data_IF_980443383774
#
_entry.id   IF_980443383774
#
_cell.length_a   1.000
_cell.length_b   1.000
_cell.length_c   1.000
_cell.angle_alpha   90.00
_cell.angle_beta   90.00
_cell.angle_gamma   90.00
#
_symmetry.space_group_name_H-M   'P 1'
#
loop_
_entity.id
_entity.type
_entity.pdbx_description
1 polymer ?
#
# COMPACT_ATOMS: atom_id res chain seq x y z
N UNK A 1 37.79 -17.69 -9.67
CA UNK A 1 37.10 -17.79 -8.01
C UNK A 1 35.80 -17.59 -8.21
N UNK A 2 34.49 -17.43 -8.71
CA UNK A 2 33.40 -17.07 -8.46
C UNK A 2 31.87 -17.87 -8.17
N UNK A 3 32.24 -18.73 -7.49
CA UNK A 3 31.37 -19.94 -7.15
C UNK A 3 30.41 -19.44 -5.70
N UNK A 4 31.27 -19.07 -4.83
CA UNK A 4 30.74 -18.73 -3.35
C UNK A 4 29.51 -17.53 -3.59
N UNK A 5 29.25 -16.91 -3.70
CA UNK A 5 28.32 -16.01 -4.20
C UNK A 5 26.73 -16.60 -4.32
N UNK A 6 26.51 -17.28 -5.01
CA UNK A 6 25.47 -17.64 -5.40
C UNK A 6 24.31 -18.93 -3.98
N UNK A 7 25.33 -19.54 -3.12
CA UNK A 7 24.74 -20.32 -2.54
C UNK A 7 24.18 -19.66 -1.10
N UNK A 8 25.28 -18.26 -0.66
CA UNK A 8 24.67 -17.65 0.41
C UNK A 8 23.33 -16.95 0.30
N UNK A 9 22.60 -16.55 -1.24
CA UNK A 9 21.61 -15.61 -0.96
C UNK A 9 20.26 -17.05 -1.25
N UNK A 10 20.41 -18.16 -1.38
CA UNK A 10 19.75 -19.17 -1.20
C UNK A 10 19.71 -20.02 -0.30
N UNK A 11 20.28 -20.00 0.89
CA UNK A 11 20.04 -20.37 2.13
C UNK A 11 18.99 -19.01 2.71
N UNK A 12 19.60 -17.67 2.52
CA UNK A 12 18.61 -16.97 3.23
C UNK A 12 17.26 -16.79 3.28
N UNK A 13 16.62 -16.98 1.74
CA UNK A 13 15.81 -17.33 1.18
C UNK A 13 15.05 -19.31 1.85
N UNK A 14 15.49 -19.62 1.63
CA UNK A 14 15.49 -21.26 2.41
C UNK A 14 14.94 -20.48 3.83
N UNK A 15 15.60 -20.23 4.44
CA UNK A 15 14.92 -19.68 6.22
C UNK A 15 13.51 -18.81 6.00
N UNK A 16 13.64 -18.12 5.49
CA UNK A 16 12.51 -17.57 5.48
C UNK A 16 10.98 -18.19 4.73
N UNK A 17 11.20 -18.36 3.56
CA UNK A 17 10.74 -19.63 2.92
C UNK A 17 10.20 -21.26 3.82
N UNK A 18 11.16 -21.65 4.66
CA UNK A 18 10.74 -22.53 5.76
C UNK A 18 10.44 -22.12 6.83
N UNK A 19 10.18 -20.67 7.53
CA UNK A 19 8.99 -20.00 8.47
C UNK A 19 7.81 -19.89 8.40
N UNK A 20 7.90 -19.64 6.41
CA UNK A 20 6.42 -19.41 6.01
C UNK A 20 5.66 -20.73 5.83
N UNK A 21 6.35 -21.61 5.73
CA UNK A 21 6.08 -22.86 5.32
C UNK A 21 5.85 -23.53 7.01
N UNK A 22 6.45 -23.46 7.51
CA UNK A 22 5.90 -24.07 9.05
C UNK A 22 4.72 -23.48 9.84
N UNK A 23 4.72 -22.28 9.40
CA UNK A 23 3.80 -21.22 9.77
C UNK A 23 2.34 -21.73 9.28
N UNK A 24 2.52 -21.67 7.69
CA UNK A 24 0.99 -22.12 6.96
C UNK A 24 0.55 -24.11 7.58
N UNK A 25 1.52 -24.86 8.10
CA UNK A 25 1.22 -25.86 8.34
C UNK A 25 0.03 -25.55 9.44
N UNK A 26 1.15 -25.12 10.48
CA UNK A 26 0.61 -24.74 11.63
C UNK A 26 -1.05 -24.34 11.86
N UNK A 27 -0.53 -23.08 10.96
CA UNK A 27 -2.15 -22.66 10.94
C UNK A 27 -3.14 -23.38 9.98
N UNK A 28 -3.01 -24.44 9.33
CA UNK A 28 -3.53 -25.58 8.49
C UNK A 28 -4.37 -26.53 9.48
N UNK A 29 -3.26 -26.97 10.79
CA UNK A 29 -3.84 -28.03 11.92
C UNK A 29 -4.33 -27.31 12.80
N UNK A 30 -4.16 -25.77 13.00
CA UNK A 30 -4.76 -25.21 14.05
C UNK A 30 -6.31 -24.70 13.58
N UNK A 31 -6.37 -24.35 12.30
CA UNK A 31 -8.00 -23.91 12.02
C UNK A 31 -8.32 -25.26 10.37
N UNK A 32 -9.65 -25.69 10.43
CA UNK A 32 -9.80 -25.94 9.27
C UNK A 32 -10.54 -24.94 8.17
N UNK A 33 -9.85 -23.99 8.71
CA UNK A 33 -11.01 -23.04 7.03
C UNK A 33 -9.72 -22.18 6.90
N UNK A 34 -8.23 -22.65 7.34
CA UNK A 34 -6.91 -21.71 6.86
C UNK A 34 -6.67 -21.85 5.61
N UNK A 35 -6.96 -23.13 4.82
CA UNK A 35 -6.63 -23.38 3.53
C UNK A 35 -7.52 -23.56 2.51
N UNK A 36 -9.01 -22.82 3.27
CA UNK A 36 -10.30 -22.95 2.32
C UNK A 36 -10.34 -21.83 1.24
N UNK A 37 -11.01 -22.05 0.17
CA UNK A 37 -11.00 -21.33 -0.79
C UNK A 37 -10.62 -19.72 -0.56
N UNK A 38 -12.12 -19.62 -0.16
CA UNK A 38 -12.71 -18.21 0.51
C UNK A 38 -11.53 -17.54 1.38
N UNK A 39 -10.87 -18.32 1.93
CA UNK A 39 -10.30 -17.52 2.99
C UNK A 39 -8.74 -17.15 2.61
N UNK A 40 -8.25 -17.82 1.47
CA UNK A 40 -7.26 -17.68 0.16
C UNK A 40 -7.86 -16.26 -0.12
N UNK A 41 -8.96 -15.99 -0.91
CA UNK A 41 -8.99 -15.17 -1.49
C UNK A 41 -9.10 -14.09 -0.79
N UNK A 42 -9.60 -14.22 0.50
CA UNK A 42 -9.56 -13.04 1.28
C UNK A 42 -8.02 -12.61 1.88
N UNK A 43 -6.85 -13.74 1.86
CA UNK A 43 -5.76 -13.33 2.32
C UNK A 43 -5.11 -12.56 0.77
N UNK A 44 -5.20 -12.88 -0.25
CA UNK A 44 -5.57 -12.14 -1.86
C UNK A 44 -5.85 -10.92 -2.05
N UNK A 45 -7.11 -10.23 -1.15
CA UNK A 45 -7.52 -9.43 -0.67
C UNK A 45 -6.62 -8.06 -0.11
N UNK A 46 -6.79 -8.80 0.63
CA UNK A 46 -5.63 -8.11 2.04
C UNK A 46 -4.42 -7.54 2.04
N UNK A 47 -3.66 -8.39 0.60
CA UNK A 47 -2.60 -8.76 0.86
C UNK A 47 -2.36 -7.40 -0.38
N UNK A 48 -3.32 -6.95 -1.31
CA UNK A 48 -3.18 -6.50 -2.32
C UNK A 48 -2.98 -4.97 -1.66
N UNK A 49 -3.86 -4.62 -0.50
CA UNK A 49 -3.07 -3.04 0.30
C UNK A 49 -1.62 -2.70 0.29
N UNK A 50 -1.63 -3.80 0.81
CA UNK A 50 0.13 -3.85 1.55
C UNK A 50 0.67 -3.89 0.11
N UNK A 51 0.28 -4.70 -1.00
CA UNK A 51 1.38 -4.69 -2.29
C UNK A 51 1.31 -3.15 -2.69
N UNK A 52 0.21 -2.52 -2.94
CA UNK A 52 0.26 -1.12 -2.86
C UNK A 52 1.02 -0.41 -2.66
N UNK A 53 0.72 -0.65 -1.44
CA UNK A 53 1.50 0.59 -0.52
C UNK A 53 3.51 0.56 -0.45
N UNK A 54 3.59 -1.07 -0.57
CA UNK A 54 4.68 -1.56 -0.98
C UNK A 54 5.69 -0.54 -2.22
N UNK A 55 4.59 -0.45 -3.51
CA UNK A 55 4.85 -0.04 -4.67
C UNK A 55 5.73 1.58 -4.04
N UNK A 56 4.79 1.92 -3.51
CA UNK A 56 4.88 3.46 -3.48
C UNK A 56 6.69 3.10 -2.48
N UNK A 57 6.39 2.61 -1.37
CA UNK A 57 8.05 2.44 -0.63
C UNK A 57 8.83 2.10 -1.52
N UNK A 58 8.60 1.23 -2.70
CA UNK A 58 9.80 0.91 -3.24
C UNK A 58 10.46 1.98 -4.23
N UNK A 59 9.61 3.18 -4.45
CA UNK A 59 10.26 4.13 -5.00
C UNK A 59 11.12 5.13 -4.04
N UNK A 60 10.47 5.31 -2.43
CA UNK A 60 11.07 5.82 -2.09
C UNK A 60 12.50 5.16 -1.33
N UNK A 61 12.51 3.90 -1.40
CA UNK A 61 13.61 3.07 -0.82
C UNK A 61 14.99 3.19 -2.23
N UNK A 62 14.46 3.32 -3.40
CA UNK A 62 15.63 3.18 -4.79
C UNK A 62 15.98 4.77 -4.42
N UNK A 63 15.53 5.89 -4.31
CA UNK A 63 16.43 7.13 -3.90
C UNK A 63 16.72 7.51 -2.49
N UNK A 64 17.41 6.38 -1.98
CA UNK A 64 17.68 6.36 -0.44
C UNK A 64 17.05 7.01 0.22
N UNK A 65 16.02 6.78 0.21
CA UNK A 65 14.65 7.44 1.32
C UNK A 65 14.03 5.97 2.24
N UNK A 66 13.72 6.43 3.00
CA UNK A 66 12.43 5.60 4.05
C UNK A 66 11.34 6.86 4.36
N UNK A 67 10.28 6.01 3.58
CA UNK A 67 9.41 7.35 4.23
C UNK A 67 8.33 6.41 5.03
N UNK A 68 8.25 6.45 6.13
CA UNK A 68 7.55 6.29 7.24
C UNK A 68 5.79 6.79 6.91
N UNK A 69 5.76 7.41 6.28
CA UNK A 69 4.37 8.52 6.25
C UNK A 69 3.41 7.36 5.19
N UNK A 70 3.83 6.84 4.29
CA UNK A 70 3.11 6.08 3.26
C UNK A 70 1.72 5.24 4.05
N UNK A 71 1.62 4.38 4.78
CA UNK A 71 0.20 3.89 5.60
C UNK A 71 -0.16 4.90 6.39
N UNK A 72 0.07 5.76 6.68
CA UNK A 72 -1.38 7.05 6.86
C UNK A 72 -1.02 7.97 6.17
N UNK A 73 -0.80 8.08 5.15
CA UNK A 73 -0.85 8.71 4.08
C UNK A 73 -2.30 8.31 3.04
N UNK A 74 -2.59 7.02 2.74
CA UNK A 74 -3.14 5.82 2.67
C UNK A 74 -4.42 6.11 3.61
N UNK A 75 -4.63 6.16 4.49
CA UNK A 75 -5.01 5.69 5.71
C UNK A 75 -6.03 7.34 5.82
N UNK A 76 -5.26 8.61 5.78
CA UNK A 76 -5.91 9.74 5.30
C UNK A 76 -6.75 10.13 4.42
N UNK A 77 -6.04 9.71 3.41
CA UNK A 77 -6.95 9.64 2.01
C UNK A 77 -7.97 9.04 1.84
N UNK A 78 -8.24 7.71 2.54
CA UNK A 78 -9.62 7.01 2.65
C UNK A 78 -10.35 7.72 3.84
N UNK A 79 -9.71 8.78 4.89
CA UNK A 79 -10.74 9.46 5.74
C UNK A 79 -11.04 10.42 4.73
N UNK A 80 -10.65 11.08 4.24
CA UNK A 80 -10.84 12.21 3.19
C UNK A 80 -11.84 11.78 2.66
N UNK A 81 -11.96 10.71 1.93
CA UNK A 81 -13.04 10.32 0.98
C UNK A 81 -14.33 9.61 1.41
N UNK A 82 -13.84 9.20 2.80
CA UNK A 82 -15.15 8.78 3.35
C UNK A 82 -15.88 9.91 4.58
N UNK A 83 -15.38 11.30 4.40
CA UNK A 83 -15.49 12.35 5.22
C UNK A 83 -16.86 13.49 4.12
N UNK A 84 -16.50 12.96 2.88
CA UNK A 84 -16.96 13.58 1.50
C UNK A 84 -17.86 12.57 1.48
N UNK A 85 -18.05 11.01 1.71
CA UNK A 85 -19.40 10.42 1.64
C UNK A 85 -20.58 10.67 2.58
N UNK A 86 -20.04 10.92 4.04
CA UNK A 86 -21.01 11.50 4.62
C UNK A 86 -21.06 12.74 4.59
N UNK A 87 -20.80 13.63 3.34
CA UNK A 87 -21.76 14.83 3.54
C UNK A 87 -22.49 14.71 2.11
N UNK A 88 -22.67 13.49 1.90
CA UNK A 88 -23.82 12.82 0.13
C UNK A 88 -22.65 12.73 -0.67
N UNK A 89 -21.70 12.80 -0.99
CA UNK A 89 -20.79 12.44 -2.26
C UNK A 89 -20.60 10.89 -2.31
N UNK A 90 -21.71 10.50 -3.78
CA UNK A 90 -21.95 9.24 -3.83
C UNK A 90 -21.20 8.83 -5.12
N UNK A 91 -20.72 9.53 -5.68
CA UNK A 91 -19.97 9.71 -6.85
C UNK A 91 -18.75 9.28 -6.86
N UNK A 92 -18.15 7.77 -7.07
CA UNK A 92 -16.73 7.08 -6.97
C UNK A 92 -15.68 7.65 -7.42
N UNK A 93 -15.73 8.54 -8.73
CA UNK A 93 -14.55 8.96 -9.57
C UNK A 93 -14.16 10.14 -9.09
N UNK A 94 -14.93 11.22 -8.80
CA UNK A 94 -14.79 12.32 -7.48
C UNK A 94 -14.08 11.97 -6.12
N UNK A 95 -14.56 10.82 -5.58
CA UNK A 95 -13.68 10.29 -4.27
C UNK A 95 -12.51 9.64 -4.39
N UNK A 96 -12.39 8.92 -5.60
CA UNK A 96 -11.16 8.02 -6.42
C UNK A 96 -10.04 9.80 -6.69
N UNK A 97 -10.77 10.59 -7.26
CA UNK A 97 -9.80 11.46 -7.87
C UNK A 97 -9.06 12.48 -6.71
N UNK A 98 -10.07 13.03 -5.31
CA UNK A 98 -9.71 13.19 -4.11
C UNK A 98 -8.80 12.32 -3.56
N UNK A 99 -8.90 11.75 -3.17
CA UNK A 99 -7.92 10.49 -2.70
C UNK A 99 -6.66 10.99 -3.63
N UNK A 100 -6.24 10.64 -4.42
CA UNK A 100 -5.32 10.71 -5.30
C UNK A 100 -4.10 11.91 -5.00
N UNK A 101 -5.29 12.97 -5.48
CA UNK A 101 -4.88 14.33 -5.30
C UNK A 101 -4.35 14.42 -3.67
N UNK A 102 -5.12 14.15 -2.93
CA UNK A 102 -4.85 14.37 -1.21
C UNK A 102 -3.51 13.85 -1.12
N UNK A 103 -3.39 12.60 -1.73
CA UNK A 103 -2.24 11.76 -1.61
C UNK A 103 -0.53 12.05 -2.65
N UNK A 104 -1.23 12.54 -3.74
CA UNK A 104 0.16 13.63 -4.28
C UNK A 104 0.14 14.81 -3.81
N UNK A 105 -0.23 15.70 -2.95
CA UNK A 105 -0.26 16.80 -2.43
C UNK A 105 0.66 16.30 -1.18
N UNK A 106 0.41 15.61 -0.13
CA UNK A 106 1.15 15.20 0.87
C UNK A 106 2.65 14.58 0.30
N UNK A 107 2.93 13.74 -0.76
CA UNK A 107 3.71 13.35 -0.78
C UNK A 107 4.95 14.48 -1.44
N UNK A 108 4.16 15.44 -2.38
CA UNK A 108 4.97 16.35 -2.31
C UNK A 108 5.31 17.28 -1.22
N UNK A 109 4.78 17.44 -0.60
CA UNK A 109 4.79 18.02 1.25
C UNK A 109 6.15 17.26 1.30
N UNK A 110 6.27 16.25 1.51
CA UNK A 110 7.36 15.33 2.15
C UNK A 110 8.85 15.60 1.34
N UNK A 111 8.52 15.69 0.15
CA UNK A 111 9.04 16.37 -0.98
C UNK A 111 9.59 17.46 -0.86
N UNK A 112 9.55 18.06 -0.52
CA UNK A 112 9.93 19.55 -0.54
C UNK A 112 9.91 19.60 0.97
N UNK A 113 9.80 18.78 1.93
CA UNK A 113 10.48 18.99 3.42
C UNK A 113 12.41 18.58 2.98
N UNK A 114 11.85 17.39 2.29
CA UNK A 114 13.82 16.88 2.38
C UNK A 114 14.12 17.43 1.82
N UNK A 115 14.06 18.10 0.48
CA UNK A 115 14.81 18.57 -0.82
C UNK A 115 14.84 20.60 -0.40
N UNK A 116 14.03 20.90 0.05
CA UNK A 116 13.83 22.65 0.19
C UNK A 116 14.67 22.49 2.06
N UNK A 117 14.34 21.77 2.51
CA UNK A 117 14.67 22.57 4.57
C UNK A 117 15.39 21.67 4.68
N UNK A 118 16.23 20.87 4.31
CA UNK A 118 18.02 20.24 3.97
C UNK A 118 17.54 19.34 5.36
N UNK A 119 16.56 18.50 5.98
CA UNK A 119 16.44 17.85 6.77
C UNK A 119 17.20 16.63 7.17
N UNK A 120 18.08 16.28 7.93
CA UNK A 120 19.40 15.71 7.97
C UNK A 120 19.11 14.12 7.53
N UNK A 121 17.76 13.59 7.58
CA UNK A 121 17.00 12.10 7.62
C UNK A 121 15.75 12.39 6.76
N UNK A 122 15.48 11.83 6.07
CA UNK A 122 14.63 11.43 5.53
C UNK A 122 12.91 10.71 7.02
N UNK A 123 13.51 9.71 7.53
CA UNK A 123 13.31 9.54 8.74
C UNK A 123 12.09 10.07 9.96
N UNK A 124 13.22 11.61 10.27
CA UNK A 124 11.99 12.06 10.93
C UNK A 124 11.37 12.99 10.71
N UNK A 125 11.48 13.36 9.25
CA UNK A 125 10.20 14.21 8.41
C UNK A 125 9.07 13.49 8.45
N UNK A 126 9.38 12.14 7.37
CA UNK A 126 8.27 11.18 7.34
C UNK A 126 7.55 10.36 8.59
N UNK A 127 8.27 10.43 9.94
CA UNK A 127 7.74 10.30 11.24
C UNK A 127 6.94 11.61 11.86
N UNK A 128 7.06 12.41 11.27
CA UNK A 128 6.30 13.71 11.77
C UNK A 128 5.11 13.59 11.16
N UNK A 129 5.36 13.31 9.89
CA UNK A 129 4.10 13.59 8.76
C UNK A 129 3.17 12.38 9.00
N UNK A 130 3.80 11.33 9.29
CA UNK A 130 2.99 10.35 9.93
C UNK A 130 1.78 10.55 10.68
N UNK A 131 2.63 11.01 11.73
CA UNK A 131 1.67 11.41 12.97
C UNK A 131 0.79 12.39 12.86
N UNK A 132 1.38 13.80 12.39
CA UNK A 132 0.45 14.79 11.64
C UNK A 132 -1.10 14.40 10.90
N UNK A 133 -0.96 12.59 9.98
CA UNK A 133 -1.54 12.67 8.91
C UNK A 133 -2.44 11.91 9.91
N UNK A 134 -2.00 10.92 10.45
CA UNK A 134 -3.00 10.40 11.89
C UNK A 134 -3.64 10.95 12.65
N UNK A 135 -3.31 12.34 13.46
CA UNK A 135 -4.19 13.03 14.45
C UNK A 135 -5.09 13.85 12.93
N UNK A 136 -4.71 14.42 11.70
CA UNK A 136 -5.54 15.04 10.99
C UNK A 136 -6.62 13.65 10.81
N UNK A 137 -6.82 12.92 10.57
CA UNK A 137 -7.55 11.93 10.08
C UNK A 137 -8.43 11.63 11.48
N UNK A 138 -7.84 11.81 12.35
CA UNK A 138 -9.13 11.47 13.72
C UNK A 138 -10.03 12.64 13.67
N UNK A 139 -9.46 13.97 13.83
CA UNK A 139 -9.67 14.87 13.92
C UNK A 139 -10.80 15.43 12.90
N UNK A 140 -10.82 14.68 11.23
CA UNK A 140 -11.95 14.94 10.24
C UNK A 140 -13.17 13.93 10.35
N UNK A 141 -12.58 12.74 10.71
CA UNK A 141 -13.56 12.09 11.01
C UNK A 141 -14.57 12.09 12.33
N UNK A 142 -13.73 12.91 13.31
CA UNK A 142 -14.12 13.20 14.71
C UNK A 142 -14.29 11.48 15.26
N UNK A 143 -13.25 10.87 14.94
CA UNK A 143 -13.14 9.64 15.83
C UNK A 143 -13.55 8.37 15.18
N UNK A 144 -14.67 8.96 14.19
CA UNK A 144 -16.34 7.75 13.73
C UNK A 144 -15.21 6.60 12.61
N UNK A 145 -15.38 5.70 12.47
CA UNK A 145 -15.16 4.65 11.18
C UNK A 145 -16.09 5.25 10.04
N UNK A 146 -15.66 5.36 9.09
CA UNK A 146 -15.96 5.88 7.77
C UNK A 146 -16.12 4.53 6.73
N UNK A 147 -17.28 4.68 6.28
CA UNK A 147 -18.14 3.77 5.76
C UNK A 147 -18.13 3.98 4.27
N UNK A 148 -17.50 3.13 3.16
CA UNK A 148 -18.13 3.56 2.16
C UNK A 148 -19.64 2.28 1.14
N UNK A 149 -20.01 2.10 2.46
CA UNK A 149 -21.35 1.53 1.75
C UNK A 149 -21.88 1.96 1.14
N UNK A 150 -22.71 1.49 -0.08
CA UNK A 150 -23.51 2.52 -1.22
C UNK A 150 -22.87 3.06 -2.32
N UNK A 151 -21.49 2.93 -2.16
CA UNK A 151 -20.88 3.33 -3.40
C UNK A 151 -20.17 2.35 -3.98
N UNK A 152 -20.72 2.54 -5.26
CA UNK A 152 -20.64 1.26 -6.14
C UNK A 152 -19.32 1.01 -6.92
N UNK A 153 -19.06 2.30 -7.14
CA UNK A 153 -17.27 1.68 -7.87
C UNK A 153 -16.56 1.71 -6.79
N UNK A 154 -16.41 2.30 -5.80
CA UNK A 154 -15.28 2.21 -4.36
C UNK A 154 -15.23 0.94 -4.13
N UNK A 155 -16.75 0.03 -3.78
CA UNK A 155 -16.76 -1.22 -3.41
C UNK A 155 -16.58 -2.07 -4.29
N UNK A 156 -16.74 -1.82 -5.76
CA UNK A 156 -16.25 -2.84 -6.84
C UNK A 156 -14.45 -2.97 -6.57
N UNK A 157 -14.26 -1.68 -6.50
CA UNK A 157 -12.58 -2.47 -6.21
C UNK A 157 -11.84 -2.35 -5.08
N UNK A 158 -12.84 -2.12 -4.38
CA UNK A 158 -12.10 -3.00 -2.66
C UNK A 158 -12.50 -4.26 -2.58
N UNK A 159 -14.05 -4.66 -2.93
CA UNK A 159 -14.54 -5.99 -2.45
C UNK A 159 -15.06 -6.98 -3.42
N UNK A 160 -14.95 -6.66 -4.72
CA UNK A 160 -15.53 -7.04 -5.87
C UNK A 160 -14.66 -8.54 -6.15
N UNK A 161 -15.20 -9.54 -6.82
CA UNK A 161 -14.47 -10.31 -7.28
C UNK A 161 -14.60 -10.69 -8.98
N UNK A 162 -13.99 -11.08 -10.03
CA UNK A 162 -14.07 -11.27 -10.93
C UNK A 162 -13.83 -12.77 -11.34
N UNK A 163 -15.11 -13.34 -11.19
CA UNK A 163 -14.94 -15.02 -11.45
C UNK A 163 -14.52 -14.92 -9.68
N UNK A 164 -12.95 -16.03 -9.67
CA UNK A 164 -12.90 -16.18 -8.56
C UNK A 164 -11.79 -15.51 -7.70
N UNK A 165 -11.31 -14.44 -8.60
CA UNK A 165 -10.09 -13.22 -7.79
C UNK A 165 -10.85 -12.06 -7.70
N UNK A 166 -10.24 -12.20 -6.50
CA UNK A 166 -10.40 -10.23 -6.10
C UNK A 166 -9.60 -8.99 -6.81
N UNK A 167 -11.04 -8.30 -7.56
CA UNK A 167 -10.72 -6.99 -8.18
C UNK A 167 -9.34 -6.13 -7.59
N UNK A 168 -9.20 -6.12 -6.48
CA UNK A 168 -7.94 -5.39 -6.11
C UNK A 168 -6.81 -6.05 -6.12
N UNK A 169 -7.07 -7.08 -6.44
CA UNK A 169 -5.48 -8.26 -6.50
C UNK A 169 -5.28 -7.95 -8.40
N UNK A 170 -6.07 -7.95 -9.15
CA UNK A 170 -5.87 -7.86 -11.01
C UNK A 170 -5.18 -6.01 -10.72
N UNK A 171 -5.58 -5.11 -10.14
CA UNK A 171 -5.72 -4.09 -10.02
C UNK A 171 -3.86 -4.04 -9.60
N UNK A 172 -3.51 -4.59 -8.68
CA UNK A 172 -1.87 -4.60 -8.56
C UNK A 172 -1.07 -5.10 -8.99
N UNK A 173 -1.66 -6.18 -10.10
CA UNK A 173 -0.82 -6.79 -11.20
C UNK A 173 -0.48 -6.00 -11.86
N UNK A 174 -1.81 -5.07 -12.39
CA UNK A 174 -1.84 -3.96 -13.41
C UNK A 174 -0.55 -2.78 -13.09
N UNK A 175 -0.54 -2.55 -11.67
CA UNK A 175 0.03 -1.03 -11.26
C UNK A 175 1.30 -2.28 -10.86
N UNK A 176 1.77 -3.23 -10.91
CA UNK A 176 3.18 -3.33 -10.55
C UNK A 176 3.86 -3.67 -12.04
N UNK A 177 3.23 -4.19 -13.51
CA UNK A 177 3.25 -4.17 -14.69
C UNK A 177 3.96 -2.08 -15.29
N UNK A 178 2.76 -1.69 -14.66
CA UNK A 178 2.72 -0.13 -14.88
C UNK A 178 4.24 0.57 -14.78
N UNK A 179 4.27 0.03 -13.27
CA UNK A 179 5.97 0.28 -12.18
C UNK A 179 7.01 0.14 -12.97
N UNK A 180 6.69 -1.41 -13.46
CA UNK A 180 8.22 -1.95 -13.89
C UNK A 180 8.45 -1.59 -14.86
N UNK A 181 7.66 -1.10 -16.07
CA UNK A 181 7.71 -0.45 -17.77
C UNK A 181 8.43 0.88 -17.45
N UNK A 182 7.86 1.80 -15.70
CA UNK A 182 8.34 3.23 -15.62
C UNK A 182 9.69 2.89 -15.13
N UNK A 183 10.08 2.20 -14.38
CA UNK A 183 11.40 2.42 -13.52
C UNK A 183 12.31 1.46 -14.71
N UNK A 184 12.11 0.82 -15.59
CA UNK A 184 12.70 -0.04 -16.12
C UNK A 184 12.75 0.54 -17.93
N UNK A 185 12.20 1.14 -18.40
CA UNK A 185 12.09 1.79 -19.46
C UNK A 185 12.31 2.74 -19.75
N UNK A 186 11.46 4.15 -18.74
CA UNK A 186 11.52 5.27 -18.89
C UNK A 186 12.82 6.32 -18.53
N UNK A 187 12.80 7.60 -19.28
CA UNK A 187 14.08 8.33 -18.55
C UNK A 187 13.71 8.57 -17.01
N UNK A 188 12.84 8.47 -16.91
CA UNK A 188 12.56 9.24 -15.48
C UNK A 188 13.04 7.83 -14.71
N UNK A 189 12.72 6.41 -14.68
CA UNK A 189 13.12 5.45 -13.93
C UNK A 189 14.66 5.33 -13.89
N UNK A 190 15.46 5.75 -15.05
CA UNK A 190 16.46 5.80 -15.49
C UNK A 190 17.30 6.61 -13.97
N UNK A 191 16.66 7.56 -13.82
CA UNK A 191 17.33 9.01 -13.63
C UNK A 191 17.08 8.77 -11.67
N UNK A 192 16.15 8.09 -11.69
CA UNK A 192 15.96 7.50 -9.90
C UNK A 192 16.89 6.61 -9.82
#
# INVERSE_FOLDING_TARGET
>A
MTKSKKSSNLMTYAGTLGALIILGVVLTIASPNFLTFNNMMSILRQSSFNALVSIGMLVCLITAGIDLSVGANATFCACLAGMLVQKGVTNSFILLIVAILAGVLIGWINGMLLTRLHLPHPFVSTLGMKNVLWGAGLIITSSQMVSFSGIDGVMWLGSASVGNFPVAFIVVIVIYIIMHILLTRTSLGRSI
#
